data_IF_900085497997
#
_entry.id   IF_900085497997
#
_cell.length_a   1.000
_cell.length_b   1.000
_cell.length_c   1.000
_cell.angle_alpha   90.00
_cell.angle_beta   90.00
_cell.angle_gamma   90.00
#
_symmetry.space_group_name_H-M   'P 1'
#
loop_
_entity.id
_entity.type
_entity.pdbx_description
1 polymer ?
#
# COMPACT_ATOMS: atom_id res chain seq x y z
N UNK A 1 11.14 4.65 0.10
CA UNK A 1 11.34 3.66 -0.77
C UNK A 1 10.86 2.46 -0.43
N UNK A 2 10.39 2.14 -1.47
CA UNK A 2 9.35 0.68 -1.36
C UNK A 2 10.38 -0.62 -1.95
N UNK A 3 10.42 -1.58 -1.76
CA UNK A 3 10.74 -3.14 -1.86
C UNK A 3 10.24 -3.76 -1.78
N UNK A 4 9.43 -4.50 -3.21
CA UNK A 4 8.98 -6.06 -3.28
C UNK A 4 9.52 -7.06 -3.76
N UNK A 5 9.58 -8.00 -2.56
CA UNK A 5 10.21 -9.56 -3.21
C UNK A 5 9.08 -10.59 -3.78
N UNK A 6 9.24 -11.74 -3.42
CA UNK A 6 8.98 -13.08 -3.86
C UNK A 6 8.17 -13.42 -2.39
N UNK A 7 8.78 -13.60 -1.74
CA UNK A 7 8.37 -14.94 -0.26
C UNK A 7 8.79 -14.14 1.14
N UNK A 8 7.82 -14.47 2.24
CA UNK A 8 8.15 -13.78 3.49
C UNK A 8 9.49 -13.72 3.96
N UNK A 9 10.61 -15.28 3.91
CA UNK A 9 11.46 -15.15 4.42
C UNK A 9 12.49 -14.13 3.47
N UNK A 10 12.75 -14.19 2.53
CA UNK A 10 13.02 -12.68 1.86
C UNK A 10 13.01 -11.98 2.53
N UNK A 11 11.90 -11.44 2.47
CA UNK A 11 11.28 -9.83 2.90
C UNK A 11 11.79 -9.77 4.66
N UNK A 12 11.69 -10.74 5.41
CA UNK A 12 12.09 -10.90 6.33
C UNK A 12 13.98 -10.76 7.00
N UNK A 13 14.57 -11.12 5.59
CA UNK A 13 15.47 -11.52 5.65
C UNK A 13 16.42 -10.08 5.23
N UNK A 14 15.50 -9.63 4.80
CA UNK A 14 15.95 -7.91 3.89
C UNK A 14 16.02 -6.89 4.39
N UNK A 15 14.84 -7.01 5.32
CA UNK A 15 14.26 -6.03 6.14
C UNK A 15 15.46 -5.72 7.33
N UNK A 16 15.60 -7.19 7.92
CA UNK A 16 16.66 -7.36 8.99
C UNK A 16 18.09 -6.98 8.80
N UNK A 17 18.54 -7.21 7.42
CA UNK A 17 19.83 -6.82 6.73
C UNK A 17 20.01 -5.45 6.88
N UNK A 18 19.16 -4.65 6.06
CA UNK A 18 18.64 -3.20 5.93
C UNK A 18 18.81 -2.27 7.66
N UNK A 19 17.72 -2.85 8.95
CA UNK A 19 17.99 -2.30 9.74
C UNK A 19 19.65 -2.74 10.55
N UNK A 20 20.15 -4.21 10.46
CA UNK A 20 21.45 -3.93 10.83
C UNK A 20 22.01 -3.20 10.27
N UNK A 21 21.92 -2.55 9.21
CA UNK A 21 22.88 -1.42 8.36
C UNK A 21 22.52 -0.22 9.19
N UNK A 22 21.42 -0.03 9.78
CA UNK A 22 20.72 1.25 10.55
C UNK A 22 20.03 2.06 9.48
N UNK A 23 19.59 1.51 8.93
CA UNK A 23 18.51 2.04 8.43
C UNK A 23 17.19 1.70 8.24
N UNK A 24 15.87 2.79 8.64
CA UNK A 24 15.01 2.32 8.96
C UNK A 24 13.97 2.03 8.21
N UNK A 25 13.61 0.98 8.45
CA UNK A 25 12.99 -0.13 7.84
C UNK A 25 11.77 -1.20 8.63
N UNK A 26 10.70 -0.73 7.99
CA UNK A 26 9.38 -1.39 8.41
C UNK A 26 9.16 -2.47 7.06
N UNK A 27 8.72 -3.78 7.57
CA UNK A 27 8.62 -5.08 7.08
C UNK A 27 6.84 -5.35 7.08
N UNK A 28 5.90 -5.65 6.06
CA UNK A 28 4.51 -5.50 5.99
C UNK A 28 4.59 -7.06 5.42
N UNK A 29 3.45 -8.03 5.82
CA UNK A 29 2.77 -9.22 5.15
C UNK A 29 1.79 -9.29 5.26
N UNK A 30 1.19 -10.28 4.62
CA UNK A 30 -0.78 -10.00 4.23
C UNK A 30 -1.37 -10.68 5.98
N UNK A 31 -0.45 -11.07 6.78
CA UNK A 31 -1.38 -11.23 8.07
C UNK A 31 -1.44 -10.29 8.75
N UNK A 32 -0.60 -8.72 8.44
CA UNK A 32 -0.66 -7.56 9.53
C UNK A 32 -2.36 -7.54 9.13
N UNK A 33 -2.38 -6.84 10.43
CA UNK A 33 -4.17 -6.47 10.57
C UNK A 33 -4.07 -5.13 9.69
N UNK A 34 -5.57 -4.75 9.92
CA UNK A 34 -6.36 -3.08 8.69
C UNK A 34 -5.13 -2.02 9.23
N UNK A 35 -5.18 -1.87 10.37
CA UNK A 35 -4.61 -1.05 11.64
C UNK A 35 -3.59 -0.34 11.78
N UNK A 36 -2.58 -2.23 11.82
CA UNK A 36 -1.13 -1.64 12.08
C UNK A 36 -0.46 -1.25 10.54
N UNK A 37 -1.11 -2.25 9.57
CA UNK A 37 -0.89 -1.97 8.57
C UNK A 37 -0.70 -0.35 8.00
N UNK A 38 -2.30 0.55 8.30
CA UNK A 38 -2.28 1.87 8.16
C UNK A 38 -1.47 2.69 8.87
N UNK A 39 -0.97 2.13 9.98
CA UNK A 39 0.04 2.81 11.28
C UNK A 39 1.69 2.98 10.60
N UNK A 40 1.87 1.96 10.12
CA UNK A 40 3.56 1.43 9.31
C UNK A 40 3.21 2.39 7.83
N UNK A 41 2.27 2.45 7.17
CA UNK A 41 2.23 3.63 5.77
C UNK A 41 2.20 4.97 6.17
N UNK A 42 1.61 5.36 7.39
CA UNK A 42 1.54 6.93 8.27
C UNK A 42 3.13 7.03 8.65
N UNK A 43 3.55 5.73 9.33
CA UNK A 43 4.99 6.10 10.17
C UNK A 43 5.71 5.75 8.61
N UNK A 44 5.81 5.67 7.85
CA UNK A 44 6.92 5.80 6.34
C UNK A 44 6.24 7.35 5.73
N UNK A 45 5.32 7.99 5.81
CA UNK A 45 4.97 9.05 5.16
C UNK A 45 5.51 10.14 6.27
N UNK A 46 5.39 9.97 7.64
CA UNK A 46 6.29 10.71 8.80
C UNK A 46 7.59 11.00 8.33
N UNK A 47 8.76 10.18 7.90
CA UNK A 47 9.94 9.52 7.94
C UNK A 47 10.19 8.70 9.22
N UNK A 48 9.29 8.33 9.70
CA UNK A 48 10.22 7.39 10.82
C UNK A 48 10.15 5.86 10.76
N UNK A 49 9.98 5.58 9.28
CA UNK A 49 10.66 4.71 8.08
C UNK A 49 10.97 5.35 6.57
N UNK A 50 12.41 4.96 6.09
CA UNK A 50 12.68 5.42 5.08
C UNK A 50 12.23 4.09 3.64
N UNK A 51 12.33 2.82 4.82
CA UNK A 51 12.51 2.05 3.83
C UNK A 51 11.22 0.91 4.20
N UNK A 52 10.39 0.86 3.13
CA UNK A 52 9.36 -0.14 3.65
C UNK A 52 9.34 -1.60 2.52
N UNK A 53 9.67 -3.20 3.21
CA UNK A 53 9.76 -4.17 2.52
C UNK A 53 8.60 -5.23 2.65
N UNK A 54 8.18 -5.63 1.28
CA UNK A 54 7.03 -6.81 1.63
C UNK A 54 7.14 -7.50 0.00
N UNK A 55 5.42 -7.73 -0.08
CA UNK A 55 5.70 -9.58 -0.97
C UNK A 55 4.90 -8.93 -1.75
N UNK A 56 3.40 -8.48 -1.23
CA UNK A 56 2.39 -7.41 -1.96
C UNK A 56 2.20 -6.33 -1.18
N UNK A 57 3.05 -5.16 -1.38
CA UNK A 57 2.58 -4.16 -0.61
C UNK A 57 1.47 -3.55 -0.84
N UNK A 58 0.88 -4.15 -1.37
CA UNK A 58 -0.74 -3.05 -2.10
C UNK A 58 -1.34 -3.78 -2.43
N UNK A 59 -2.58 -3.29 -1.72
CA UNK A 59 -4.16 -3.24 -2.14
C UNK A 59 -4.59 -2.03 -2.68
N UNK A 60 -5.58 -1.71 -3.28
CA UNK A 60 -6.62 -0.67 -3.43
C UNK A 60 -6.26 0.90 -2.42
N UNK A 61 -6.09 1.91 -3.07
CA UNK A 61 -6.31 2.74 -1.95
C UNK A 61 -4.66 3.73 -1.36
N UNK A 62 -3.69 2.93 -1.66
CA UNK A 62 -2.15 3.65 -1.53
C UNK A 62 -1.87 4.24 -1.95
N UNK A 63 -2.04 5.82 -1.39
CA UNK A 63 -1.03 6.73 -1.97
C UNK A 63 -0.02 7.62 -1.29
N UNK A 64 1.19 7.53 -1.73
CA UNK A 64 2.18 7.74 -1.47
C UNK A 64 3.47 8.48 -1.86
N UNK A 65 2.99 10.05 -1.88
CA UNK A 65 3.43 11.05 -2.70
C UNK A 65 5.27 10.90 -2.38
N UNK A 66 5.32 10.27 -1.24
CA UNK A 66 6.84 10.76 -0.70
C UNK A 66 7.93 9.60 -1.11
N UNK A 67 7.34 8.14 -1.94
CA UNK A 67 8.11 7.34 -2.72
C UNK A 67 8.71 7.71 -4.05
N UNK A 68 10.38 7.56 -4.22
CA UNK A 68 10.55 8.32 -5.03
C UNK A 68 10.94 6.90 -6.04
N UNK A 69 11.40 5.70 -5.06
CA UNK A 69 11.52 4.72 -5.07
C UNK A 69 11.03 3.68 -5.23
N UNK A 70 10.73 2.61 -5.97
CA UNK A 70 10.13 1.69 -5.91
C UNK A 70 11.20 0.36 -7.01
N UNK A 71 11.57 -0.39 -5.97
CA UNK A 71 12.61 -1.59 -5.95
C UNK A 71 11.68 -3.04 -6.18
N UNK A 72 11.76 -3.91 -7.33
CA UNK A 72 11.39 -5.08 -7.86
C UNK A 72 12.16 -6.17 -7.54
N UNK A 73 12.85 -6.55 -6.25
CA UNK A 73 13.72 -8.09 -6.20
C UNK A 73 12.88 -9.38 -7.17
N UNK A 74 13.94 -10.01 -7.88
CA UNK A 74 13.73 -11.45 -8.79
C UNK A 74 12.41 -11.01 -9.52
N UNK A 75 12.44 -9.81 -10.48
CA UNK A 75 12.13 -9.25 -11.63
C UNK A 75 11.14 -10.30 -12.51
N UNK A 76 12.50 -11.24 -12.88
CA UNK A 76 12.32 -12.43 -13.87
C UNK A 76 11.76 -13.47 -13.25
N UNK A 77 11.74 -13.37 -12.71
CA UNK A 77 10.66 -14.82 -11.90
C UNK A 77 9.15 -14.77 -11.98
N UNK A 78 8.50 -15.55 -13.03
CA UNK A 78 7.55 -15.07 -13.89
C UNK A 78 5.98 -15.88 -12.80
N UNK A 79 5.21 -15.64 -12.25
CA UNK A 79 4.03 -16.04 -11.78
C UNK A 79 3.10 -14.96 -11.19
N UNK A 80 1.87 -14.77 -10.82
CA UNK A 80 0.92 -13.82 -9.92
C UNK A 80 1.59 -12.98 -9.94
N UNK A 81 2.92 -12.21 -8.66
CA UNK A 81 3.53 -11.02 -8.44
C UNK A 81 4.22 -10.45 -9.06
N UNK A 82 4.58 -10.94 -10.45
CA UNK A 82 5.66 -10.41 -11.83
C UNK A 82 4.78 -10.51 -12.90
N UNK A 83 3.48 -11.03 -12.58
CA UNK A 83 2.97 -11.13 -14.26
C UNK A 83 2.55 -9.52 -14.69
N UNK A 84 2.34 -9.26 -15.85
CA UNK A 84 2.31 -7.88 -16.82
C UNK A 84 1.47 -7.16 -15.87
N UNK A 85 0.16 -7.30 -15.82
CA UNK A 85 -0.37 -6.59 -14.78
C UNK A 85 -0.04 -5.85 -13.04
N UNK A 86 0.73 -6.81 -12.32
CA UNK A 86 1.21 -6.96 -11.65
C UNK A 86 2.49 -6.04 -11.29
N UNK A 87 3.44 -6.17 -12.53
CA UNK A 87 4.80 -5.29 -12.61
C UNK A 87 3.95 -3.50 -12.76
N UNK A 88 3.07 -3.45 -13.55
CA UNK A 88 2.27 -2.05 -14.15
C UNK A 88 1.95 -1.46 -12.77
N UNK A 89 1.03 -2.46 -11.85
CA UNK A 89 0.47 -1.71 -10.30
C UNK A 89 1.80 -1.22 -9.97
N UNK A 90 2.68 -2.02 -9.39
CA UNK A 90 4.13 -2.12 -8.72
C UNK A 90 4.77 -0.73 -9.10
N UNK A 91 4.71 -0.64 -10.96
CA UNK A 91 5.52 0.37 -11.29
C UNK A 91 4.51 2.04 -10.70
N UNK A 92 3.53 2.02 -10.85
CA UNK A 92 2.56 2.71 -10.71
C UNK A 92 2.85 3.62 -9.44
N UNK A 93 3.46 3.22 -8.61
CA UNK A 93 3.47 3.82 -6.77
C UNK A 93 4.39 4.61 -6.85
N UNK A 94 5.63 4.63 -7.69
CA UNK A 94 6.33 4.90 -8.09
C UNK A 94 6.13 6.65 -9.01
N UNK A 95 4.53 6.39 -10.14
CA UNK A 95 4.24 7.80 -10.34
C UNK A 95 3.79 8.77 -9.95
N UNK A 96 3.76 8.56 -8.49
CA UNK A 96 2.97 10.34 -7.62
C UNK A 96 4.09 10.85 -7.36
N UNK A 97 5.61 10.25 -7.45
CA UNK A 97 6.57 11.64 -7.04
C UNK A 97 7.47 12.23 -8.18
N UNK A 98 7.71 13.18 -8.04
CA UNK A 98 8.56 13.91 -9.21
C UNK A 98 9.53 13.16 -9.93
N UNK A 99 10.28 12.86 -9.13
CA UNK A 99 11.68 11.64 -9.32
C UNK A 99 11.35 10.45 -9.33
N UNK A 100 9.84 10.27 -9.71
CA UNK A 100 9.59 8.74 -9.26
C UNK A 100 10.75 7.87 -10.42
N UNK A 101 10.93 6.91 -9.88
CA UNK A 101 11.83 5.85 -10.55
C UNK A 101 11.43 4.12 -10.17
N UNK A 102 12.07 3.10 -10.78
CA UNK A 102 11.54 1.57 -10.70
C UNK A 102 13.14 1.29 -10.74
N UNK A 103 13.14 0.29 -10.21
CA UNK A 103 14.48 -0.57 -10.05
C UNK A 103 13.95 -1.77 -10.10
N UNK A 104 14.08 -2.84 -11.32
CA UNK A 104 13.99 -4.41 -11.99
C UNK A 104 15.60 -5.10 -11.48
N UNK A 105 15.76 -5.39 -11.14
CA UNK A 105 16.47 -6.55 -10.49
C UNK A 105 16.01 -8.28 -10.95
N UNK A 106 16.83 -8.36 -12.00
CA UNK A 106 16.53 -9.65 -13.18
C UNK A 106 18.03 -10.02 -13.23
N UNK A 107 17.84 -11.50 -13.88
CA UNK A 107 18.99 -11.86 -15.02
C UNK A 107 18.77 -11.99 -16.24
N UNK A 108 17.25 -11.45 -16.83
CA UNK A 108 17.01 -11.58 -18.15
C UNK A 108 15.71 -10.98 -18.18
N UNK A 109 15.07 -10.38 -18.74
CA UNK A 109 13.74 -9.63 -19.47
C UNK A 109 12.88 -10.70 -19.70
N UNK A 110 11.88 -10.64 -19.20
CA UNK A 110 10.62 -11.69 -19.72
C UNK A 110 9.65 -11.00 -20.08
N UNK A 111 8.51 -11.99 -20.90
CA UNK A 111 7.94 -10.92 -21.83
C UNK A 111 7.05 -9.90 -20.61
N UNK A 112 6.85 -10.32 -19.43
CA UNK A 112 5.84 -9.87 -18.74
C UNK A 112 6.64 -8.43 -17.81
N UNK A 113 8.09 -8.81 -18.48
CA UNK A 113 8.60 -7.46 -18.25
C UNK A 113 8.48 -6.19 -19.17
N UNK A 114 9.03 -6.99 -20.27
CA UNK A 114 9.07 -6.21 -21.73
C UNK A 114 7.55 -5.34 -22.13
N UNK A 115 6.00 -5.93 -21.67
CA UNK A 115 5.38 -5.76 -21.84
C UNK A 115 5.08 -4.28 -20.68
N UNK A 116 5.44 -4.72 -19.65
CA UNK A 116 5.16 -3.27 -18.04
C UNK A 116 6.14 -2.06 -18.60
N UNK A 117 7.63 -2.80 -19.14
CA UNK A 117 8.32 -1.61 -19.36
C UNK A 117 7.76 -0.95 -20.69
N UNK A 118 7.60 -1.59 -21.87
CA UNK A 118 7.25 -0.83 -22.58
C UNK A 118 5.44 0.42 -22.74
N UNK A 119 4.49 -0.54 -22.10
CA UNK A 119 3.69 -0.13 -21.32
C UNK A 119 3.47 1.66 -20.65
N UNK A 120 5.01 1.18 -19.78
CA UNK A 120 5.23 2.37 -18.81
C UNK A 120 5.87 3.75 -19.69
N UNK A 121 6.94 3.05 -20.92
CA UNK A 121 7.26 4.16 -21.85
C UNK A 121 6.06 5.15 -22.45
N UNK A 122 5.84 3.96 -23.07
CA UNK A 122 4.18 4.61 -24.29
C UNK A 122 3.57 5.70 -23.52
N UNK A 123 2.87 5.46 -22.00
CA UNK A 123 2.44 6.52 -21.02
C UNK A 123 3.11 7.32 -20.78
N UNK A 124 4.66 7.36 -20.73
CA UNK A 124 5.42 8.49 -20.75
C UNK A 124 5.73 9.43 -21.45
N UNK A 125 5.58 8.95 -22.23
CA UNK A 125 5.53 9.78 -23.89
C UNK A 125 4.64 10.65 -24.35
N UNK A 126 3.76 9.76 -24.29
CA UNK A 126 2.35 10.64 -23.88
C UNK A 126 2.25 12.22 -23.21
N UNK A 127 2.11 12.11 -22.42
CA UNK A 127 2.61 12.36 -21.04
C UNK A 127 3.30 13.87 -21.28
N UNK A 128 4.45 13.37 -21.86
CA UNK A 128 5.58 14.45 -21.66
C UNK A 128 4.95 15.12 -22.97
N UNK A 129 4.46 14.67 -24.19
CA UNK A 129 4.05 15.33 -25.11
C UNK A 129 2.78 16.26 -25.03
N UNK A 130 1.93 16.03 -23.94
CA UNK A 130 0.83 16.63 -23.79
C UNK A 130 1.12 17.67 -22.96
N UNK A 131 2.19 17.25 -21.42
CA UNK A 131 2.70 18.52 -21.29
C UNK A 131 3.61 20.07 -21.82
N UNK A 132 4.19 19.10 -22.77
CA UNK A 132 5.31 19.86 -23.78
C UNK A 132 4.21 20.98 -24.58
N UNK A 133 2.87 20.37 -25.18
CA UNK A 133 2.39 21.22 -25.68
C UNK A 133 0.60 22.36 -25.08
N UNK A 134 0.83 21.74 -23.92
CA UNK A 134 0.10 22.74 -22.79
C UNK A 134 0.91 23.28 -21.92
N UNK A 135 2.18 23.65 -22.10
CA UNK A 135 2.98 24.41 -20.90
C UNK A 135 3.67 23.97 -19.54
N UNK A 136 2.54 22.28 -19.52
CA UNK A 136 2.44 21.93 -18.27
C UNK A 136 3.69 21.39 -17.85
N UNK A 137 4.41 22.23 -15.85
CA UNK A 137 5.53 21.79 -15.54
C UNK A 137 4.88 20.51 -14.75
N UNK A 138 5.65 19.59 -14.61
CA UNK A 138 4.89 18.13 -13.31
C UNK A 138 5.19 18.72 -11.88
N UNK A 139 4.41 18.70 -11.13
CA UNK A 139 4.70 19.06 -9.67
C UNK A 139 4.25 18.00 -8.84
N UNK A 140 4.79 17.84 -7.29
CA UNK A 140 4.62 16.70 -6.63
C UNK A 140 3.17 17.42 -6.07
N UNK A 141 2.27 16.39 -5.63
CA UNK A 141 0.88 16.45 -5.12
C UNK A 141 1.07 16.57 -3.54
N UNK A 142 1.07 17.60 -2.96
CA UNK A 142 1.46 17.79 -1.62
C UNK A 142 0.17 17.11 -0.73
N UNK A 143 -0.10 15.77 -0.48
CA UNK A 143 -1.15 15.26 0.26
C UNK A 143 -0.52 15.22 1.60
N UNK A 144 -1.41 16.64 2.49
CA UNK A 144 -1.53 15.59 3.83
C UNK A 144 -1.60 14.71 4.51
N UNK A 145 -0.40 14.34 6.06
CA UNK A 145 -0.63 13.41 6.13
C UNK A 145 -1.44 13.38 7.71
N UNK A 146 -2.62 12.77 6.80
CA UNK A 146 -3.76 12.26 8.00
C UNK A 146 -3.23 11.86 9.23
N UNK A 147 -3.85 12.18 10.32
CA UNK A 147 -2.99 11.80 11.58
C UNK A 147 -3.81 10.69 11.72
N UNK A 148 -4.85 9.78 11.15
CA UNK A 148 -5.57 8.62 11.29
C UNK A 148 -6.35 8.87 12.78
N UNK A 149 -6.62 7.38 12.90
CA UNK A 149 -7.08 6.74 14.08
C UNK A 149 -6.36 7.37 15.61
N UNK A 150 -4.98 7.35 15.52
CA UNK A 150 -4.65 7.18 16.65
C UNK A 150 -4.40 8.71 16.85
N UNK A 151 -5.00 9.77 16.54
CA UNK A 151 -5.38 10.94 17.22
C UNK A 151 -6.89 10.84 18.32
N UNK A 152 -7.14 9.83 18.09
CA UNK A 152 -8.74 9.01 18.68
C UNK A 152 -7.97 8.23 19.48
N UNK A 153 -7.41 7.53 19.47
CA UNK A 153 -7.02 6.36 20.21
C UNK A 153 -5.27 6.51 21.25
N UNK A 154 -6.11 6.58 22.60
CA UNK A 154 -5.07 6.98 23.76
C UNK A 154 -4.64 5.70 23.26
N UNK A 155 -2.91 5.30 23.81
CA UNK A 155 -1.94 4.50 24.03
C UNK A 155 -2.71 3.70 24.72
N UNK A 156 -3.05 2.31 24.49
CA UNK A 156 -3.02 0.86 24.82
C UNK A 156 -2.20 1.18 26.52
N UNK A 157 -2.37 1.16 27.36
CA UNK A 157 -2.50 0.33 28.40
C UNK A 157 -3.62 -0.17 29.09
N UNK A 158 -3.17 -1.65 28.91
CA UNK A 158 -4.94 -2.16 29.59
C UNK A 158 -5.72 -2.54 28.89
N UNK A 159 -5.89 -3.58 28.08
CA UNK A 159 -7.00 -4.87 28.40
C UNK A 159 -8.33 -4.44 28.21
N UNK A 160 -9.02 -5.49 27.05
CA UNK A 160 -10.29 -5.62 26.88
C UNK A 160 -11.30 -4.63 27.19
N UNK A 161 -11.86 -4.17 25.82
CA UNK A 161 -13.39 -3.50 25.79
C UNK A 161 -13.58 -3.02 24.22
N UNK A 162 -14.93 -3.61 24.01
CA UNK A 162 -15.42 -3.43 22.30
C UNK A 162 -15.04 -2.18 22.18
N UNK A 163 -15.25 -2.52 20.79
CA UNK A 163 -15.39 -0.84 19.46
C UNK A 163 -16.15 0.05 20.35
N UNK A 164 -15.63 0.96 21.17
CA UNK A 164 -16.51 2.15 21.27
C UNK A 164 -16.75 3.25 20.39
N UNK A 165 -17.95 2.39 19.58
CA UNK A 165 -18.48 4.04 18.65
C UNK A 165 -19.09 5.04 18.70
N UNK A 166 -18.40 5.15 19.89
CA UNK A 166 -19.11 6.83 20.44
C UNK A 166 -17.70 7.90 20.16
N UNK A 167 -16.88 7.37 19.41
CA UNK A 167 -15.23 8.96 19.17
C UNK A 167 -15.62 8.87 17.95
N UNK A 168 -16.31 8.42 16.81
CA UNK A 168 -16.25 8.32 15.42
C UNK A 168 -16.55 9.29 15.19
N UNK A 169 -15.99 10.86 14.04
CA UNK A 169 -17.11 11.51 13.44
C UNK A 169 -18.09 11.34 12.56
N UNK A 170 -19.16 11.83 12.26
CA UNK A 170 -20.14 11.08 11.79
C UNK A 170 -19.84 11.32 10.24
N UNK A 171 -18.97 12.02 10.19
CA UNK A 171 -18.38 12.35 8.28
C UNK A 171 -17.80 11.01 7.66
N UNK A 172 -17.02 10.07 8.55
CA UNK A 172 -16.22 9.04 7.81
C UNK A 172 -17.17 7.86 8.36
N UNK A 173 -18.10 7.53 8.79
CA UNK A 173 -18.94 6.40 9.26
C UNK A 173 -19.40 5.44 7.44
N UNK A 174 -19.26 6.76 6.15
CA UNK A 174 -19.37 6.54 5.08
C UNK A 174 -18.46 5.34 4.45
N UNK A 175 -17.10 6.33 4.85
CA UNK A 175 -16.02 5.84 4.17
C UNK A 175 -15.51 4.00 5.03
N UNK A 176 -15.35 4.25 6.21
CA UNK A 176 -15.38 2.89 7.58
C UNK A 176 -16.52 2.15 7.01
N UNK A 177 -18.00 2.46 5.99
CA UNK A 177 -18.84 1.29 5.94
C UNK A 177 -18.44 0.38 4.67
N UNK A 178 -17.86 1.39 3.52
CA UNK A 178 -17.36 1.00 2.88
C UNK A 178 -15.78 0.30 2.63
N UNK A 179 -15.01 0.03 3.21
CA UNK A 179 -13.75 -0.63 3.87
C UNK A 179 -14.42 -1.67 4.11
N UNK A 180 -15.13 -1.79 5.09
CA UNK A 180 -15.59 -2.85 5.84
C UNK A 180 -16.66 -3.81 4.83
N UNK A 181 -17.32 -3.59 3.96
CA UNK A 181 -18.00 -4.07 3.10
C UNK A 181 -17.31 -4.64 2.13
N UNK A 182 -16.08 -4.11 1.74
CA UNK A 182 -15.57 -4.64 0.90
C UNK A 182 -14.78 -5.78 0.89
N UNK A 183 -14.25 -5.85 2.56
CA UNK A 183 -13.82 -6.65 3.45
C UNK A 183 -14.46 -8.43 3.74
N UNK A 184 -15.80 -7.90 4.09
CA UNK A 184 -17.06 -8.84 3.87
C UNK A 184 -17.38 -9.61 2.99
N UNK A 185 -17.20 -8.86 2.33
CA UNK A 185 -17.07 -10.06 0.53
C UNK A 185 -15.89 -10.51 0.20
N UNK A 186 -14.77 -10.02 0.76
CA UNK A 186 -13.53 -10.53 0.08
C UNK A 186 -13.53 -12.02 0.94
N UNK A 187 -14.21 -11.71 2.80
CA UNK A 187 -13.89 -13.18 3.68
C UNK A 187 -15.44 -14.08 2.90
N UNK A 188 -16.26 -13.44 2.27
CA UNK A 188 -17.41 -14.25 1.78
C UNK A 188 -16.85 -14.90 -0.16
N UNK A 189 -16.41 -13.96 -0.45
CA UNK A 189 -15.29 -14.98 -1.73
C UNK A 189 -14.46 -16.12 -1.04
N UNK A 190 -13.93 -15.78 -0.38
CA UNK A 190 -12.47 -17.00 0.55
C UNK A 190 -13.92 -17.86 1.11
N UNK A 191 -14.73 -17.72 1.58
CA UNK A 191 -15.60 -18.77 2.18
C UNK A 191 -15.39 -18.88 3.64
N UNK A 192 -15.17 -17.55 4.29
CA UNK A 192 -14.52 -17.40 5.83
C UNK A 192 -15.85 -16.83 6.28
N UNK A 193 -17.09 -17.26 6.31
CA UNK A 193 -18.63 -17.08 6.79
C UNK A 193 -18.40 -16.11 8.01
N UNK A 194 -17.68 -16.73 9.07
CA UNK A 194 -17.88 -16.53 10.14
C UNK A 194 -17.12 -15.02 10.16
N UNK A 195 -15.95 -14.95 9.67
CA UNK A 195 -15.70 -13.47 9.65
C UNK A 195 -16.41 -12.34 8.61
N UNK A 196 -17.41 -12.59 7.28
CA UNK A 196 -18.23 -12.32 6.94
C UNK A 196 -19.12 -11.66 7.63
N UNK A 197 -20.03 -12.33 9.20
CA UNK A 197 -20.75 -12.55 9.74
C UNK A 197 -20.41 -10.96 10.66
N UNK A 198 -19.39 -11.52 11.21
CA UNK A 198 -18.47 -10.29 12.25
C UNK A 198 -18.14 -9.02 11.56
N UNK A 199 -17.96 -8.56 10.38
CA UNK A 199 -17.93 -7.73 9.30
C UNK A 199 -19.37 -6.72 9.16
N UNK A 200 -19.72 -8.33 9.05
CA UNK A 200 -21.77 -7.60 8.81
C UNK A 200 -22.26 -6.85 9.92
N UNK A 201 -21.60 -7.59 11.09
CA UNK A 201 -22.56 -7.04 12.24
C UNK A 201 -22.00 -5.70 13.06
N UNK A 202 -20.70 -5.74 13.01
CA UNK A 202 -20.00 -4.35 12.94
C UNK A 202 -20.57 -3.12 11.86
N UNK A 203 -20.85 -3.37 10.46
CA UNK A 203 -21.23 -2.91 9.60
C UNK A 203 -22.82 -2.05 9.77
N UNK A 204 -23.58 -2.91 10.43
CA UNK A 204 -24.56 -3.12 11.04
C UNK A 204 -24.59 -1.87 12.17
N UNK A 205 -23.97 -2.21 12.87
CA UNK A 205 -24.16 -1.44 14.79
C UNK A 205 -23.61 0.04 14.28
N UNK A 206 -22.49 0.11 13.09
CA UNK A 206 -22.51 1.57 12.64
C UNK A 206 -23.42 2.41 11.56
N UNK A 207 -23.82 1.35 10.86
CA UNK A 207 -25.01 2.10 10.06
C UNK A 207 -25.90 2.62 11.26
N UNK A 208 -26.34 2.16 12.60
CA UNK A 208 -27.09 2.34 13.49
C UNK A 208 -27.24 3.52 14.00
N UNK A 209 -25.72 3.91 13.94
CA UNK A 209 -25.09 5.03 14.60
C UNK A 209 -24.90 6.27 14.21
N UNK A 210 -25.02 6.09 12.75
CA UNK A 210 -25.06 7.05 11.21
C UNK A 210 -26.44 8.32 11.84
#
# INVERSE_FOLDING_TARGET
VLVTTLTKRMSEDLSTYLQELDIKTAYIHSEVETLERSDILRDLRSGVYDVLVGINLLREGLDLPEVSLVAIIDADKEGFLRSTSALIQTIGRAARHLEGKVLMYADKITDSMQRAIDETNRRRTIQEAYNAEHNITPTSIDKAIDEGLRAIIPKKEDTTSKLNLKKIPKDEYDNLVKDLSAQMDLASANLEFEKAAELRDVIADIRSKM
#
